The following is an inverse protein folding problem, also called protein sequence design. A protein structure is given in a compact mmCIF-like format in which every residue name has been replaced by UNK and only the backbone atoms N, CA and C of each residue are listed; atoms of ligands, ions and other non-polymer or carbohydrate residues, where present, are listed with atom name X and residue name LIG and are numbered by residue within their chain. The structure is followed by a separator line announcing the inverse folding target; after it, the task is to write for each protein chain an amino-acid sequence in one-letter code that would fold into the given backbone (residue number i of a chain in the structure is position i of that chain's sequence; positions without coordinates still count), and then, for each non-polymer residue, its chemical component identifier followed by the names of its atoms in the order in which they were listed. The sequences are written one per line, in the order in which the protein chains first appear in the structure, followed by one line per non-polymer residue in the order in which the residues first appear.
data_IF_249267799181
#
_entry.id   IF_249267799181
#
_cell.length_a   1.000
_cell.length_b   1.000
_cell.length_c   1.000
_cell.angle_alpha   90.00
_cell.angle_beta   90.00
_cell.angle_gamma   90.00
#
_symmetry.space_group_name_H-M   'P 1'
#
loop_
_entity.id
_entity.type
_entity.pdbx_description
1 polymer ?
#
# COMPACT_ATOMS: atom_id res chain seq x y z
N UNK A 1 0.49 -34.73 -4.47
CA UNK A 1 1.43 -34.29 -3.91
C UNK A 1 2.64 -33.50 -4.31
N UNK A 2 2.77 -32.73 -4.61
CA UNK A 2 3.97 -32.15 -5.61
C UNK A 2 4.51 -31.43 -4.25
N UNK A 3 5.68 -31.82 -3.64
CA UNK A 3 6.34 -30.71 -2.72
C UNK A 3 7.65 -30.02 -3.62
N UNK A 4 6.80 -28.87 -4.36
CA UNK A 4 7.83 -28.18 -4.47
C UNK A 4 9.15 -28.15 -3.54
N UNK A 5 10.34 -28.46 -4.47
CA UNK A 5 11.80 -27.96 -3.80
C UNK A 5 11.57 -26.83 -3.51
N UNK A 6 11.36 -25.82 -2.78
CA UNK A 6 12.27 -24.74 -2.53
C UNK A 6 13.74 -24.64 -2.89
N UNK A 7 13.86 -24.13 -3.74
CA UNK A 7 15.37 -24.17 -4.62
C UNK A 7 15.88 -22.39 -3.42
N UNK A 8 16.28 -22.65 -2.77
CA UNK A 8 17.30 -22.03 -1.69
C UNK A 8 17.68 -20.90 -2.43
N UNK A 9 17.05 -19.52 -2.32
CA UNK A 9 17.09 -18.07 -3.04
C UNK A 9 18.89 -17.84 -2.47
N UNK A 10 19.79 -17.61 -3.32
CA UNK A 10 20.85 -17.10 -2.99
C UNK A 10 20.66 -15.51 -2.09
N UNK A 11 21.49 -15.35 -0.90
CA UNK A 11 20.83 -14.49 0.19
C UNK A 11 21.48 -12.84 -0.57
N UNK A 12 20.38 -12.03 -0.44
CA UNK A 12 20.09 -10.72 -1.22
C UNK A 12 21.41 -9.94 -0.37
N UNK A 13 21.65 -10.27 0.90
CA UNK A 13 22.27 -8.80 1.74
C UNK A 13 23.52 -10.06 2.41
N UNK A 14 24.28 -9.85 1.90
CA UNK A 14 25.76 -10.41 3.10
C UNK A 14 25.81 -9.97 4.29
N UNK A 15 26.25 -11.13 5.80
CA UNK A 15 26.37 -10.70 6.70
C UNK A 15 27.49 -9.30 7.16
N UNK A 16 26.67 -8.82 7.93
CA UNK A 16 27.65 -8.00 8.93
C UNK A 16 28.87 -8.83 9.69
N UNK A 17 30.15 -8.03 9.75
CA UNK A 17 31.01 -8.32 10.55
C UNK A 17 31.53 -7.37 11.02
N UNK A 18 31.55 -7.61 12.40
CA UNK A 18 31.91 -6.93 13.61
C UNK A 18 33.42 -7.04 14.29
N UNK A 19 33.87 -5.98 14.59
CA UNK A 19 33.63 -5.01 15.24
C UNK A 19 32.94 -3.82 14.64
N UNK A 20 31.78 -3.31 14.48
CA UNK A 20 31.36 -2.07 13.86
C UNK A 20 31.30 -0.62 14.79
N UNK A 21 31.95 0.36 14.32
CA UNK A 21 31.23 1.67 14.67
C UNK A 21 30.15 2.19 13.62
N UNK A 22 29.52 3.49 14.42
CA UNK A 22 28.31 4.12 13.68
C UNK A 22 28.43 4.60 12.50
N UNK A 23 29.40 5.24 12.45
CA UNK A 23 30.21 5.64 10.78
C UNK A 23 30.01 4.23 10.02
N UNK A 24 30.14 3.07 10.01
CA UNK A 24 30.29 1.84 9.51
C UNK A 24 29.51 1.27 8.92
N UNK A 25 28.65 1.82 10.48
CA UNK A 25 26.95 1.15 10.25
C UNK A 25 26.41 1.97 9.45
N UNK A 26 26.23 3.30 9.37
CA UNK A 26 25.54 4.26 8.41
C UNK A 26 26.19 3.99 7.14
N UNK A 27 26.94 4.02 6.92
CA UNK A 27 28.01 3.21 5.68
C UNK A 27 27.02 1.93 5.46
N UNK A 28 27.09 0.66 5.75
CA UNK A 28 26.37 -0.65 6.05
C UNK A 28 24.74 -0.55 4.80
N UNK A 29 23.98 0.81 6.13
CA UNK A 29 22.89 0.73 5.87
C UNK A 29 22.55 1.69 4.34
N UNK A 30 23.41 1.95 3.99
CA UNK A 30 23.48 3.17 2.87
C UNK A 30 23.94 2.26 1.66
N UNK A 31 24.22 0.65 1.78
CA UNK A 31 24.58 0.20 0.59
C UNK A 31 23.59 -0.70 0.89
N UNK A 32 22.50 -1.22 1.67
CA UNK A 32 21.13 -1.77 1.82
C UNK A 32 19.35 -1.07 1.71
N UNK A 33 19.70 -0.07 1.70
CA UNK A 33 18.59 0.55 0.85
C UNK A 33 19.04 1.32 -0.47
N UNK A 34 17.64 1.50 -0.62
CA UNK A 34 17.05 2.48 -2.26
C UNK A 34 18.37 3.73 -2.33
N UNK A 35 19.04 3.99 -3.76
CA UNK A 35 19.91 4.87 -4.10
C UNK A 35 19.24 6.39 -3.93
N UNK A 36 18.03 6.09 -4.12
CA UNK A 36 17.32 7.72 -3.71
C UNK A 36 16.58 8.24 -2.54
N UNK A 37 16.36 7.18 -1.61
CA UNK A 37 16.54 7.85 -0.36
C UNK A 37 17.36 8.04 0.86
N UNK A 38 16.64 9.29 1.43
CA UNK A 38 17.22 10.25 2.51
C UNK A 38 17.54 9.45 3.69
N UNK A 39 18.68 9.22 4.43
CA UNK A 39 18.25 8.44 5.57
C UNK A 39 18.21 9.57 6.91
N UNK A 40 17.37 9.14 7.15
CA UNK A 40 17.31 10.10 8.69
C UNK A 40 18.46 9.35 9.47
N UNK A 41 19.23 10.17 10.21
CA UNK A 41 20.38 10.15 10.72
C UNK A 41 20.16 9.72 12.26
N UNK A 42 19.06 10.54 12.86
CA UNK A 42 18.64 10.45 13.83
C UNK A 42 17.52 8.83 14.18
N UNK A 43 17.26 8.75 13.31
CA UNK A 43 16.12 7.33 13.09
C UNK A 43 17.25 6.15 12.92
N UNK A 44 18.52 6.35 12.42
CA UNK A 44 19.67 5.46 12.47
C UNK A 44 20.09 5.46 13.06
N UNK A 45 20.85 6.31 14.22
CA UNK A 45 21.38 6.15 15.37
C UNK A 45 20.17 5.30 16.37
N UNK A 46 18.87 5.67 16.11
CA UNK A 46 17.94 4.66 17.28
C UNK A 46 18.17 3.56 16.33
N UNK A 47 18.14 2.84 15.47
CA UNK A 47 18.45 1.51 14.78
C UNK A 47 19.82 1.19 15.11
N UNK A 48 21.24 2.01 15.51
CA UNK A 48 22.20 1.38 15.83
C UNK A 48 22.07 0.91 17.42
N UNK A 49 21.43 2.11 18.42
CA UNK A 49 21.62 1.72 19.84
C UNK A 49 20.30 0.57 19.94
N UNK A 50 19.81 0.34 19.05
CA UNK A 50 19.11 -0.90 19.43
C UNK A 50 19.49 -2.20 19.36
N UNK A 51 20.89 -2.12 18.87
CA UNK A 51 21.92 -3.20 18.56
C UNK A 51 22.83 -3.37 19.75
N UNK A 52 23.51 -2.17 20.10
CA UNK A 52 24.45 -1.59 20.39
C UNK A 52 23.94 -1.26 22.63
N UNK A 53 24.13 -2.87 23.36
CA UNK A 53 23.52 -3.06 24.31
C UNK A 53 23.72 -3.04 25.26
N UNK A 54 26.00 -2.56 25.33
CA UNK A 54 26.67 -2.26 26.43
C UNK A 54 27.25 -0.44 26.13
N UNK A 55 26.85 -0.03 25.34
CA UNK A 55 26.47 1.25 25.05
C UNK A 55 27.94 2.03 24.73
N UNK A 56 28.80 0.96 24.08
CA UNK A 56 30.07 1.79 24.07
C UNK A 56 30.49 2.39 22.87
N UNK A 57 29.62 2.66 21.62
CA UNK A 57 29.10 2.86 20.48
C UNK A 57 30.39 2.27 19.25
N UNK A 58 30.22 0.95 19.59
CA UNK A 58 30.80 -0.07 19.21
C UNK A 58 29.83 -1.48 19.05
N UNK A 59 29.45 -2.04 17.75
CA UNK A 59 28.83 -2.98 17.49
C UNK A 59 29.65 -4.40 17.70
N UNK A 60 29.85 -4.64 18.88
CA UNK A 60 30.31 -5.90 19.18
C UNK A 60 30.30 -6.90 17.92
N UNK A 61 30.82 -8.31 17.71
CA UNK A 61 30.74 -9.15 17.20
C UNK A 61 29.23 -9.63 17.46
N UNK A 62 28.89 -10.04 18.80
CA UNK A 62 27.78 -10.50 19.36
C UNK A 62 26.45 -9.74 18.86
N UNK A 63 26.52 -8.24 18.72
CA UNK A 63 25.58 -7.58 18.61
C UNK A 63 25.44 -7.19 16.93
N UNK A 64 26.34 -7.27 16.11
CA UNK A 64 26.64 -7.43 14.81
C UNK A 64 25.76 -8.63 14.21
N UNK A 65 25.93 -10.01 15.41
CA UNK A 65 25.25 -11.12 14.93
C UNK A 65 23.97 -10.81 15.08
N UNK A 66 23.53 -9.72 16.09
CA UNK A 66 22.10 -9.47 16.36
C UNK A 66 21.03 -8.60 14.98
N UNK A 67 21.97 -8.04 14.70
CA UNK A 67 21.96 -7.30 13.26
C UNK A 67 21.67 -8.58 12.25
N UNK A 68 22.67 -9.56 12.25
CA UNK A 68 22.08 -10.13 11.02
C UNK A 68 21.18 -10.89 11.04
N UNK A 69 20.53 -11.35 12.77
CA UNK A 69 19.66 -12.15 12.93
C UNK A 69 18.66 -11.74 12.47
N UNK A 70 18.10 -10.19 12.93
CA UNK A 70 17.20 -9.33 12.65
C UNK A 70 16.91 -9.00 11.50
N UNK A 71 17.92 -7.92 10.97
CA UNK A 71 17.81 -7.08 9.67
C UNK A 71 17.99 -7.82 8.46
N UNK A 72 19.00 -8.57 8.51
CA UNK A 72 19.62 -9.23 6.87
C UNK A 72 18.91 -10.39 6.65
N UNK A 73 18.53 -11.13 7.95
CA UNK A 73 18.16 -12.45 7.81
C UNK A 73 16.28 -11.75 7.01
N UNK A 74 15.44 -11.31 7.66
CA UNK A 74 14.50 -10.66 7.33
C UNK A 74 14.88 -10.05 5.64
N UNK A 75 15.63 -8.92 5.60
CA UNK A 75 15.99 -8.76 3.85
C UNK A 75 16.15 -10.06 2.78
N UNK A 76 16.56 -11.01 3.69
CA UNK A 76 17.06 -11.98 2.52
C UNK A 76 16.01 -12.64 2.41
N UNK A 77 14.99 -12.91 3.12
CA UNK A 77 13.78 -13.93 3.50
C UNK A 77 12.46 -13.16 2.93
N UNK A 78 12.54 -11.90 2.57
CA UNK A 78 11.82 -10.98 2.01
C UNK A 78 11.09 -11.42 0.67
N UNK A 79 9.44 -11.62 0.86
CA UNK A 79 8.83 -12.35 -0.67
C UNK A 79 8.02 -10.87 -0.57
N UNK A 80 7.40 -10.29 -2.18
CA UNK A 80 6.79 -9.69 -2.24
C UNK A 80 5.39 -9.26 -3.67
N UNK A 81 4.81 -8.98 -2.98
CA UNK A 81 3.35 -8.69 -3.95
C UNK A 81 3.18 -7.34 -4.18
N UNK A 82 2.70 -7.59 -5.62
CA UNK A 82 2.38 -6.08 -6.61
C UNK A 82 0.82 -6.22 -6.53
N UNK A 83 -0.36 -5.27 -6.25
CA UNK A 83 -1.56 -5.18 -5.70
C UNK A 83 -1.84 -4.14 -6.69
N UNK A 84 -2.63 -4.33 -7.82
CA UNK A 84 -2.73 -3.44 -8.81
C UNK A 84 -4.92 -2.93 -8.93
N UNK A 85 -4.47 -2.06 -8.39
CA UNK A 85 -6.26 -1.70 -7.37
C UNK A 85 -6.81 -0.83 -8.58
N UNK A 86 -7.69 -1.64 -9.21
CA UNK A 86 -9.17 -1.26 -9.74
C UNK A 86 -8.48 -0.80 -11.13
N UNK A 87 -7.99 -1.39 -12.15
CA UNK A 87 -7.44 -0.48 -13.57
C UNK A 87 -8.59 -1.03 -14.77
N UNK A 88 -9.79 -0.64 -13.75
CA UNK A 88 -10.87 -1.25 -14.64
C UNK A 88 -11.50 0.05 -16.11
N UNK A 89 -12.09 -0.01 -16.54
CA UNK A 89 -12.77 0.37 -17.87
C UNK A 89 -13.86 1.77 -17.50
N UNK A 90 -14.02 1.62 -16.11
CA UNK A 90 -14.89 2.67 -15.74
C UNK A 90 -14.02 4.15 -15.34
N UNK A 91 -12.80 3.35 -14.48
CA UNK A 91 -11.96 4.14 -13.54
C UNK A 91 -10.99 5.16 -15.43
N UNK A 92 -10.47 4.31 -15.84
CA UNK A 92 -9.91 4.69 -17.46
C UNK A 92 -10.29 5.37 -18.55
N UNK A 93 -12.11 5.33 -18.35
CA UNK A 93 -12.65 6.13 -19.73
C UNK A 93 -14.16 5.63 -19.67
N UNK A 94 -14.83 5.54 -18.37
CA UNK A 94 -16.15 4.98 -18.39
C UNK A 94 -16.57 6.17 -17.52
N UNK A 95 -17.61 5.59 -16.17
CA UNK A 95 -18.31 6.90 -15.80
C UNK A 95 -18.11 7.38 -15.12
N UNK A 96 -16.91 7.01 -14.03
CA UNK A 96 -16.15 7.43 -13.14
C UNK A 96 -14.31 7.64 -13.62
N UNK A 97 -14.21 7.94 -14.56
CA UNK A 97 -13.12 8.29 -15.60
C UNK A 97 -11.84 9.26 -14.50
N UNK A 98 -10.82 8.33 -14.19
CA UNK A 98 -9.93 9.46 -13.44
C UNK A 98 -10.20 10.92 -13.71
N UNK A 99 -9.85 11.27 -15.17
CA UNK A 99 -9.82 12.19 -15.97
C UNK A 99 -10.77 13.24 -15.50
N UNK A 100 -11.88 13.06 -14.95
CA UNK A 100 -12.78 13.80 -14.82
C UNK A 100 -12.87 14.14 -13.58
N UNK A 101 -11.97 13.84 -12.74
CA UNK A 101 -11.47 14.56 -11.47
C UNK A 101 -10.88 15.82 -11.20
N UNK A 102 -10.64 16.02 -10.26
CA UNK A 102 -10.39 17.62 -9.75
C UNK A 102 -8.82 17.80 -10.44
N UNK A 103 -8.34 16.75 -9.97
CA UNK A 103 -7.04 16.82 -10.34
C UNK A 103 -6.46 16.59 -11.87
N UNK A 104 -7.59 16.26 -12.77
CA UNK A 104 -7.29 15.88 -14.52
C UNK A 104 -6.13 15.21 -14.43
N UNK A 105 -5.94 14.68 -13.89
CA UNK A 105 -4.64 12.97 -14.42
C UNK A 105 -5.55 12.14 -15.54
N UNK A 106 -4.60 11.64 -16.32
CA UNK A 106 -4.53 10.82 -17.26
C UNK A 106 -4.22 9.51 -16.94
N UNK A 107 -5.17 8.82 -16.54
CA UNK A 107 -5.29 6.89 -15.92
C UNK A 107 -3.92 6.30 -16.53
N UNK A 108 -4.20 6.67 -18.22
CA UNK A 108 -3.01 5.95 -19.17
C UNK A 108 -1.62 6.07 -18.81
N UNK A 109 -1.13 7.27 -18.39
CA UNK A 109 -0.02 7.37 -18.02
C UNK A 109 0.54 6.36 -17.28
N UNK A 110 -0.13 6.10 -16.17
CA UNK A 110 0.31 4.97 -15.09
C UNK A 110 0.17 3.43 -15.60
N UNK A 111 -0.19 3.21 -17.07
CA UNK A 111 -0.40 2.50 -17.34
C UNK A 111 1.48 1.85 -17.62
N UNK A 112 2.17 2.90 -19.06
CA UNK A 112 3.37 2.13 -19.25
C UNK A 112 4.08 1.71 -18.25
N UNK A 113 4.27 2.39 -17.12
CA UNK A 113 5.38 1.97 -16.35
C UNK A 113 4.63 0.58 -15.58
N UNK A 114 3.62 0.82 -15.17
CA UNK A 114 2.98 -0.43 -14.66
C UNK A 114 3.06 -1.88 -15.08
N UNK A 115 2.65 -1.59 -16.59
CA UNK A 115 3.44 -2.64 -17.71
C UNK A 115 4.57 -2.89 -17.54
N UNK A 116 5.48 -2.09 -17.54
CA UNK A 116 6.84 -2.30 -17.21
C UNK A 116 6.77 -3.42 -16.50
N UNK A 117 6.47 -2.73 -14.96
CA UNK A 117 6.71 -3.88 -13.51
C UNK A 117 5.75 -4.89 -13.91
N UNK A 118 4.95 -4.88 -14.43
CA UNK A 118 4.46 -6.88 -14.72
C UNK A 118 5.70 -7.28 -15.18
N UNK A 119 6.05 -6.84 -16.50
CA UNK A 119 6.36 -7.67 -17.55
C UNK A 119 7.85 -7.86 -16.91
N UNK A 120 8.74 -7.18 -16.03
CA UNK A 120 10.30 -7.41 -16.04
C UNK A 120 10.72 -8.26 -14.74
N UNK A 121 11.37 -9.68 -15.28
CA UNK A 121 11.44 -10.83 -14.75
C UNK A 121 12.89 -10.48 -13.25
N UNK A 122 12.77 -10.86 -12.10
CA UNK A 122 11.54 -11.34 -11.25
C UNK A 122 11.03 -10.27 -10.52
N UNK A 123 9.84 -10.19 -10.83
CA UNK A 123 9.16 -8.65 -10.62
C UNK A 123 8.89 -8.85 -9.06
N UNK A 124 7.85 -9.91 -8.94
CA UNK A 124 6.78 -10.03 -7.62
C UNK A 124 7.07 -11.66 -7.01
N UNK A 125 6.78 -11.85 -6.59
CA UNK A 125 6.71 -13.15 -6.21
C UNK A 125 4.91 -14.02 -6.25
N UNK A 126 4.17 -12.45 -5.71
CA UNK A 126 2.23 -12.64 -6.57
C UNK A 126 2.02 -11.22 -7.18
N UNK A 127 0.83 -11.73 -7.80
CA UNK A 127 0.49 -9.90 -8.29
C UNK A 127 -0.96 -10.78 -8.46
N UNK A 128 -1.74 -9.23 -7.69
CA UNK A 128 -2.97 -9.25 -7.47
C UNK A 128 -3.45 -8.21 -8.14
N UNK A 129 -5.12 -8.57 -8.87
CA UNK A 129 -5.47 -7.43 -9.16
C UNK A 129 -6.96 -7.20 -8.07
N UNK A 130 -7.29 -6.25 -8.15
CA UNK A 130 -8.49 -5.67 -7.63
C UNK A 130 -9.69 -5.42 -8.08
N UNK A 131 -10.37 -5.91 -8.55
CA UNK A 131 -11.64 -5.35 -9.12
C UNK A 131 -13.06 -4.99 -8.16
N UNK A 132 -12.98 -3.13 -8.50
CA UNK A 132 -14.68 -3.04 -7.58
C UNK A 132 -15.87 -3.76 -8.74
N UNK A 133 -16.23 -4.08 -7.78
CA UNK A 133 -17.40 -5.44 -8.47
C UNK A 133 -18.88 -4.75 -7.96
N UNK A 134 -19.92 -3.63 -8.00
CA UNK A 134 -20.95 -3.44 -7.51
C UNK A 134 -22.36 -4.13 -7.96
N UNK A 135 -23.10 -4.46 -6.70
CA UNK A 135 -24.37 -4.71 -7.61
C UNK A 135 -25.01 -3.44 -7.76
N UNK A 136 -26.29 -3.89 -8.83
CA UNK A 136 -26.98 -2.32 -9.70
C UNK A 136 -27.22 -1.28 -9.08
N UNK A 137 -27.84 -1.99 -7.62
CA UNK A 137 -28.27 -1.12 -6.54
C UNK A 137 -27.04 -0.58 -5.64
N UNK A 138 -26.11 -0.79 -5.90
CA UNK A 138 -25.10 -0.31 -4.43
C UNK A 138 -25.30 0.40 -3.63
N UNK A 139 -25.17 0.77 -2.45
CA UNK A 139 -25.24 2.27 -1.56
C UNK A 139 -24.38 3.60 -2.22
N UNK A 140 -23.18 3.66 -2.20
CA UNK A 140 -22.69 4.21 -3.15
C UNK A 140 -23.14 5.03 -4.23
N UNK A 141 -24.11 4.15 -5.33
CA UNK A 141 -24.38 4.99 -5.74
C UNK A 141 -25.42 6.02 -5.76
N UNK A 142 -24.82 7.70 -6.80
CA UNK A 142 -25.94 8.88 -6.12
C UNK A 142 -27.18 8.30 -7.27
N UNK A 143 -27.39 7.76 -8.43
CA UNK A 143 -28.77 7.35 -8.96
C UNK A 143 -29.51 6.54 -8.08
N UNK A 144 -29.27 5.95 -6.59
CA UNK A 144 -29.85 4.80 -5.97
C UNK A 144 -30.10 4.89 -4.80
N UNK A 145 -29.42 6.75 -4.00
CA UNK A 145 -29.10 6.95 -2.83
C UNK A 145 -30.64 7.24 -1.87
N UNK A 146 -31.80 7.37 -3.11
CA UNK A 146 -32.96 7.34 -2.69
C UNK A 146 -34.16 6.32 -2.67
N UNK A 147 -33.25 5.09 -3.11
CA UNK A 147 -34.38 3.77 -3.51
C UNK A 147 -35.31 3.68 -1.97
N UNK A 148 -36.11 3.01 -1.80
CA UNK A 148 -36.85 2.81 -0.70
C UNK A 148 -36.34 1.73 0.25
N UNK A 149 -35.12 0.93 -0.06
CA UNK A 149 -34.38 0.25 0.85
C UNK A 149 -33.51 0.63 1.40
N UNK A 150 -33.46 1.63 1.70
CA UNK A 150 -32.36 3.07 1.96
C UNK A 150 -33.21 4.21 2.77
N UNK A 151 -33.20 5.09 3.33
CA UNK A 151 -33.33 5.90 4.45
C UNK A 151 -31.93 7.11 4.62
N UNK A 152 -32.12 8.01 3.35
CA UNK A 152 -30.67 9.31 3.97
C UNK A 152 -31.82 10.28 5.20
N UNK A 153 -30.62 10.71 5.71
CA UNK A 153 -31.03 11.61 7.22
C UNK A 153 -31.77 13.32 6.32
N UNK A 154 -32.63 13.11 7.29
CA UNK A 154 -33.57 14.22 7.26
C UNK A 154 -32.98 15.37 6.46
N UNK A 155 -31.94 16.04 6.84
CA UNK A 155 -31.25 17.30 6.18
C UNK A 155 -30.57 16.36 4.73
N UNK A 156 -30.30 15.31 4.61
CA UNK A 156 -29.75 15.08 2.99
C UNK A 156 -30.93 14.72 2.27
N UNK A 157 -31.80 14.29 2.36
CA UNK A 157 -33.49 14.21 1.38
C UNK A 157 -33.97 15.49 1.27
N UNK A 158 -33.74 16.78 2.18
CA UNK A 158 -34.05 18.18 1.45
C UNK A 158 -32.96 18.62 0.37
N UNK A 159 -31.59 18.20 0.63
CA UNK A 159 -30.29 18.20 -0.62
C UNK A 159 -30.50 18.55 -2.03
N UNK A 160 -30.60 18.87 -3.08
CA UNK A 160 -30.07 18.39 -4.17
C UNK A 160 -28.86 18.11 -4.44
N UNK A 161 -28.37 16.49 -4.20
CA UNK A 161 -27.58 16.07 -3.86
C UNK A 161 -27.00 16.00 -5.49
N UNK A 162 -25.57 15.87 -5.54
CA UNK A 162 -24.60 15.11 -6.87
C UNK A 162 -23.95 14.44 -6.37
N UNK A 163 -22.89 13.60 -7.66
CA UNK A 163 -21.72 12.36 -7.30
C UNK A 163 -20.74 13.52 -6.72
N UNK A 164 -19.90 12.66 -5.99
CA UNK A 164 -19.32 13.06 -5.16
C UNK A 164 -19.38 14.01 -3.55
N UNK A 165 -21.27 14.03 -3.64
CA UNK A 165 -21.51 14.31 -2.32
C UNK A 165 -21.43 13.28 -1.06
N UNK A 166 -21.43 13.32 0.23
CA UNK A 166 -21.20 12.84 1.46
C UNK A 166 -22.60 13.19 1.91
N UNK A 167 -23.09 11.61 2.23
CA UNK A 167 -24.38 11.70 2.97
C UNK A 167 -24.21 10.69 4.03
N UNK A 168 -25.74 10.87 4.98
CA UNK A 168 -25.97 10.31 6.38
C UNK A 168 -27.07 9.46 5.60
N UNK A 169 -26.78 7.93 5.69
CA UNK A 169 -27.88 6.81 5.57
C UNK A 169 -28.66 7.05 7.55
N UNK A 170 -29.54 6.75 7.40
CA UNK A 170 -30.67 6.41 9.07
C UNK A 170 -30.31 5.14 8.56
N UNK A 171 -30.91 4.37 7.93
CA UNK A 171 -31.12 3.04 7.19
C UNK A 171 -30.41 2.43 6.02
N UNK A 172 -29.35 1.47 5.66
CA UNK A 172 -28.58 1.18 6.65
C UNK A 172 -27.48 2.35 7.37
N UNK A 173 -27.49 2.45 8.80
CA UNK A 173 -26.70 3.52 9.68
C UNK A 173 -25.33 3.52 8.79
N UNK A 174 -24.85 4.78 7.96
CA UNK A 174 -23.53 4.76 7.47
C UNK A 174 -23.50 6.18 6.96
N UNK A 175 -22.23 6.76 6.87
CA UNK A 175 -21.62 8.03 6.18
C UNK A 175 -21.47 7.56 5.17
N UNK A 176 -21.59 7.83 3.70
CA UNK A 176 -21.03 7.30 2.68
C UNK A 176 -21.22 8.34 1.28
N UNK A 177 -20.11 8.38 0.67
CA UNK A 177 -19.54 9.38 -0.38
C UNK A 177 -20.05 8.81 -1.82
N UNK A 178 -21.08 9.50 -1.90
CA UNK A 178 -22.04 9.11 -3.46
C UNK A 178 -21.22 9.29 -4.87
N UNK A 179 -21.37 8.29 -5.57
CA UNK A 179 -20.20 8.37 -6.98
C UNK A 179 -21.88 8.17 -8.04
N UNK A 180 -20.91 8.56 -9.39
CA UNK A 180 -21.92 7.80 -10.66
C UNK A 180 -22.02 6.27 -10.29
N UNK A 181 -22.98 5.54 -10.77
CA UNK A 181 -23.02 4.14 -10.83
C UNK A 181 -21.80 3.89 -11.90
N UNK A 182 -21.05 2.93 -11.40
CA UNK A 182 -19.56 2.35 -11.80
C UNK A 182 -19.36 0.59 -11.53
N UNK A 183 -18.71 0.29 -12.67
CA UNK A 183 -17.77 -1.16 -12.17
C UNK A 183 -18.93 -1.90 -11.26
N UNK A 184 -20.41 -1.89 -12.42
CA UNK A 184 -21.24 -2.86 -11.52
C UNK A 184 -21.31 -4.16 -12.46
N UNK A 185 -21.24 -5.59 -11.45
CA UNK A 185 -21.13 -6.37 -11.78
C UNK A 185 -21.45 -7.00 -12.92
N UNK A 186 -20.59 -7.54 -13.92
CA UNK A 186 -20.78 -8.08 -15.64
C UNK A 186 -20.68 -7.13 -16.34
N UNK A 187 -20.68 -5.75 -16.15
CA UNK A 187 -20.81 -4.98 -17.24
C UNK A 187 -19.42 -4.75 -17.38
N UNK A 188 -19.27 -4.62 -19.35
CA UNK A 188 -17.68 -3.43 -19.45
C UNK A 188 -17.43 -2.68 -18.32
N UNK A 189 -17.67 -1.84 -17.98
CA UNK A 189 -17.33 -1.14 -16.87
C UNK A 189 -16.69 -1.52 -15.70
N UNK A 190 -16.74 -2.59 -15.69
CA UNK A 190 -16.22 -3.39 -14.36
C UNK A 190 -14.59 -3.98 -14.73
N UNK A 191 -15.10 -4.49 -16.14
CA UNK A 191 -13.59 -5.17 -16.86
C UNK A 191 -12.37 -4.31 -16.48
N UNK A 192 -11.28 -5.38 -16.56
CA UNK A 192 -10.15 -4.39 -16.26
C UNK A 192 -10.27 -3.93 -17.93
N UNK A 193 -8.73 -2.62 -17.76
CA UNK A 193 -8.94 -2.22 -19.21
C UNK A 193 -8.22 -3.14 -20.05
N UNK A 194 -8.21 -3.14 -21.12
CA UNK A 194 -7.86 -3.88 -22.33
C UNK A 194 -6.29 -3.67 -22.53
N UNK A 195 -5.50 -2.35 -22.27
CA UNK A 195 -4.06 -2.04 -22.26
C UNK A 195 -3.64 -2.73 -20.99
N UNK A 196 -3.84 -3.21 -20.18
CA UNK A 196 -3.31 -3.84 -18.87
C UNK A 196 -2.98 -4.92 -19.56
N UNK A 197 -1.78 -5.45 -18.97
CA UNK A 197 -1.34 -6.43 -18.64
C UNK A 197 -1.52 -7.53 -17.75
N UNK A 198 -2.47 -8.60 -17.99
CA UNK A 198 -3.00 -9.36 -16.97
C UNK A 198 -1.62 -10.67 -16.59
N UNK A 199 -0.86 -10.67 -15.80
CA UNK A 199 -0.12 -11.82 -15.78
C UNK A 199 -0.61 -13.10 -15.50
N UNK A 200 -0.32 -14.42 -15.90
CA UNK A 200 -0.78 -15.60 -16.43
C UNK A 200 -0.93 -16.46 -14.99
N UNK A 201 -0.33 -15.89 -13.62
CA UNK A 201 -0.41 -16.55 -11.92
C UNK A 201 -1.27 -15.43 -11.48
N UNK A 202 -1.85 -14.68 -12.23
CA UNK A 202 -2.22 -13.19 -11.44
C UNK A 202 -3.51 -14.10 -10.35
N UNK A 203 -3.69 -13.35 -9.60
CA UNK A 203 -4.68 -13.30 -8.66
C UNK A 203 -5.66 -12.41 -8.50
N UNK A 204 -7.20 -12.83 -7.87
CA UNK A 204 -8.04 -11.73 -8.49
C UNK A 204 -9.28 -11.58 -7.01
N UNK A 205 -8.99 -10.35 -6.70
CA UNK A 205 -9.93 -9.66 -5.34
C UNK A 205 -11.41 -8.65 -6.12
N UNK A 206 -12.42 -9.47 -5.71
CA UNK A 206 -13.22 -8.38 -5.91
C UNK A 206 -14.06 -7.92 -4.33
N UNK A 207 -14.09 -6.41 -4.53
CA UNK A 207 -14.69 -5.85 -3.37
C UNK A 207 -16.03 -4.69 -3.72
N UNK A 208 -16.81 -4.41 -2.34
CA UNK A 208 -17.61 -3.67 -3.01
C UNK A 208 -18.71 -4.12 -3.65
N UNK A 209 -19.43 -5.97 -3.17
CA UNK A 209 -20.35 -6.49 -3.76
C UNK A 209 -21.40 -6.33 -2.93
N UNK A 210 -21.00 -6.25 -1.29
CA UNK A 210 -22.12 -5.72 -0.81
C UNK A 210 -23.28 -5.12 -0.96
N UNK A 211 -24.73 -5.30 -0.81
CA UNK A 211 -25.41 -3.62 -1.68
C UNK A 211 -25.20 -2.78 -0.96
N UNK A 212 -25.23 -2.77 0.46
CA UNK A 212 -25.15 -1.80 1.55
C UNK A 212 -24.17 -1.40 2.38
N UNK A 213 -23.13 -2.17 2.22
CA UNK A 213 -21.68 -1.17 2.64
C UNK A 213 -20.61 -1.34 1.38
N UNK A 214 -20.01 0.00 0.99
CA UNK A 214 -18.70 -0.10 0.17
C UNK A 214 -17.77 -0.43 0.63
N UNK A 215 -16.56 -0.59 -0.20
CA UNK A 215 -14.94 -1.56 0.59
C UNK A 215 -14.44 -0.68 -0.81
N UNK A 216 -13.52 0.48 -0.43
CA UNK A 216 -12.52 0.63 -1.08
C UNK A 216 -10.94 0.32 -0.54
N UNK A 217 -10.99 -0.25 0.46
CA UNK A 217 -9.84 -0.89 0.38
C UNK A 217 -10.13 -2.79 -0.05
N UNK A 218 -9.00 -3.10 -0.46
CA UNK A 218 -9.19 -4.74 -0.87
C UNK A 218 -8.89 -5.72 0.01
N UNK A 219 -8.84 -5.35 1.31
CA UNK A 219 -8.93 -6.13 2.58
C UNK A 219 -9.85 -6.23 3.51
N UNK A 220 -11.07 -4.92 3.29
CA UNK A 220 -11.90 -4.90 3.82
C UNK A 220 -13.06 -4.03 3.52
N UNK A 221 -14.36 -4.36 3.74
CA UNK A 221 -15.64 -3.31 3.66
C UNK A 221 -15.00 -2.19 4.22
N UNK A 222 -15.85 -1.19 4.13
CA UNK A 222 -15.60 0.63 5.00
C UNK A 222 -15.97 0.19 6.45
N UNK A 223 -16.49 -0.42 6.78
CA UNK A 223 -16.91 -0.74 8.08
C UNK A 223 -16.16 -1.89 9.16
N UNK A 224 -15.03 -2.50 8.13
CA UNK A 224 -14.33 -3.49 8.58
C UNK A 224 -15.08 -4.31 8.95
N UNK A 225 -16.24 -4.69 8.11
CA UNK A 225 -17.32 -6.05 9.03
C UNK A 225 -17.01 -6.99 8.50
N UNK A 226 -16.77 -7.22 6.89
CA UNK A 226 -16.24 -7.96 6.10
C UNK A 226 -14.67 -7.98 5.77
N UNK A 227 -14.17 -9.08 5.66
CA UNK A 227 -12.92 -9.14 5.24
C UNK A 227 -12.84 -10.02 4.10
N UNK A 228 -11.82 -9.41 2.89
CA UNK A 228 -11.67 -10.14 2.12
C UNK A 228 -10.59 -11.48 2.20
N UNK A 229 -10.33 -12.61 1.17
CA UNK A 229 -9.56 -13.45 0.96
C UNK A 229 -7.96 -13.25 0.88
N UNK A 230 -7.72 -11.72 0.55
CA UNK A 230 -6.34 -10.98 0.13
C UNK A 230 -5.57 -11.37 0.98
N UNK A 231 -6.12 -11.07 2.71
CA UNK A 231 -4.71 -11.25 3.90
C UNK A 231 -4.56 -12.50 4.28
N UNK A 232 -5.35 -13.30 3.40
CA UNK A 232 -5.13 -14.90 3.94
C UNK A 232 -4.40 -15.26 2.90
N UNK A 233 -4.65 -15.00 1.80
CA UNK A 233 -3.77 -15.21 0.19
C UNK A 233 -2.05 -14.62 0.49
N UNK A 234 -2.12 -13.65 1.45
CA UNK A 234 -0.61 -13.09 0.97
C UNK A 234 0.31 -13.96 2.29
N UNK A 235 -0.74 -13.99 3.34
CA UNK A 235 0.49 -15.23 4.35
C UNK A 235 0.13 -16.11 4.11
N UNK A 236 -0.75 -17.04 3.19
CA UNK A 236 -0.22 -18.35 2.72
C UNK A 236 0.81 -18.11 1.97
N UNK A 237 1.25 -17.46 1.16
CA UNK A 237 2.38 -17.10 0.45
C UNK A 237 3.48 -16.58 0.69
N UNK A 238 3.91 -16.13 1.85
CA UNK A 238 5.02 -15.54 2.99
C UNK A 238 4.77 -14.74 2.72
N UNK A 239 3.85 -13.58 1.85
CA UNK A 239 4.35 -12.40 1.74
C UNK A 239 4.52 -11.03 2.49
N UNK A 240 5.47 -11.10 2.80
CA UNK A 240 6.39 -9.74 4.00
C UNK A 240 5.69 -8.31 3.21
N UNK A 241 6.60 -8.10 2.12
CA UNK A 241 5.59 -6.50 1.76
C UNK A 241 5.45 -6.71 0.43
N UNK A 242 4.05 -5.50 0.12
CA UNK A 242 3.67 -4.99 -0.74
C UNK A 242 3.50 -3.78 -1.57
N UNK A 243 3.60 -3.99 -2.81
CA UNK A 243 3.52 -2.24 -3.60
C UNK A 243 2.17 -2.46 -4.15
N UNK A 244 1.79 -1.37 -3.74
CA UNK A 244 0.19 -0.67 -4.07
C UNK A 244 0.51 0.28 -5.02
N UNK A 245 0.07 -0.20 -6.37
CA UNK A 245 -0.72 0.84 -7.25
C UNK A 245 -1.92 0.83 -7.99
N UNK A 246 -2.50 1.45 -8.66
CA UNK A 246 -3.45 2.08 -10.12
C UNK A 246 -4.49 2.90 -9.56
N UNK A 247 -5.67 2.53 -9.39
CA UNK A 247 -6.86 3.85 -9.58
C UNK A 247 -7.81 3.89 -8.42
N UNK A 248 -8.53 4.69 -7.65
CA UNK A 248 -8.25 5.86 -7.76
C UNK A 248 -6.73 6.11 -6.27
N UNK A 249 -5.43 6.64 -6.93
CA UNK A 249 -4.88 6.60 -5.83
C UNK A 249 -4.77 7.71 -4.38
N UNK A 250 -6.35 8.45 -4.43
CA UNK A 250 -6.26 9.23 -3.26
C UNK A 250 -7.51 8.45 -2.34
N UNK A 251 -8.05 6.61 -2.94
CA UNK A 251 -8.96 6.25 -2.52
C UNK A 251 -8.89 5.01 -2.55
N UNK A 252 -8.99 3.81 -2.97
CA UNK A 252 -8.96 2.56 -3.62
C UNK A 252 -7.13 2.15 -2.78
N UNK A 253 -6.66 3.16 -3.53
CA UNK A 253 -5.07 2.18 -3.41
C UNK A 253 -4.23 2.96 -2.40
N UNK A 254 -4.66 3.99 -1.53
CA UNK A 254 -4.48 5.04 -0.81
C UNK A 254 -5.19 4.19 0.46
N UNK A 255 -6.32 3.24 0.98
CA UNK A 255 -7.42 2.41 1.58
C UNK A 255 -6.68 1.24 1.89
N UNK A 256 -6.11 0.82 0.46
CA UNK A 256 -5.49 -0.50 0.64
C UNK A 256 -4.17 -0.94 1.12
N UNK A 257 -3.28 0.06 0.92
CA UNK A 257 -1.87 0.57 1.40
C UNK A 257 -2.03 0.65 2.62
N UNK A 258 -3.50 1.48 3.67
CA UNK A 258 -3.33 2.02 4.82
C UNK A 258 -4.05 0.64 5.73
N UNK A 259 -4.55 -0.41 5.40
CA UNK A 259 -4.79 -1.27 6.06
C UNK A 259 -3.78 -2.39 5.70
N UNK A 260 -3.31 -2.56 4.38
CA UNK A 260 -1.71 -3.34 4.62
C UNK A 260 -0.55 -3.04 5.97
N UNK A 261 -0.69 -1.61 6.04
CA UNK A 261 0.36 -1.14 6.82
C UNK A 261 -0.01 -1.59 8.06
N UNK A 262 -1.62 -1.31 8.69
CA UNK A 262 -2.54 -1.86 9.84
C UNK A 262 -2.58 -3.55 10.10
N UNK A 263 -1.91 -4.17 9.50
CA UNK A 263 -2.01 -5.54 8.86
C UNK A 263 -0.53 -5.82 9.09
N UNK A 264 0.18 -5.37 9.45
CA UNK A 264 1.35 -5.52 9.36
C UNK A 264 2.49 -5.45 8.20
N UNK A 265 2.08 -5.71 6.95
CA UNK A 265 3.22 -5.43 5.90
C UNK A 265 3.84 -4.93 5.96
N UNK A 266 5.34 -4.45 5.21
CA UNK A 266 5.74 -4.02 4.58
C UNK A 266 5.11 -3.14 3.63
N UNK A 267 4.56 -1.67 3.41
CA UNK A 267 4.05 -1.52 2.44
C UNK A 267 4.75 -0.34 1.32
N UNK A 268 4.64 0.16 -0.19
CA UNK A 268 4.86 0.95 -0.96
C UNK A 268 3.40 1.44 -1.54
N UNK A 269 3.92 2.31 -1.82
CA UNK A 269 3.21 2.90 -2.92
C UNK A 269 3.95 3.30 -4.39
N UNK A 270 3.44 2.58 -5.50
CA UNK A 270 4.01 3.27 -6.59
C UNK A 270 3.28 4.23 -7.34
N UNK A 271 3.98 5.49 -7.38
CA UNK A 271 2.94 6.95 -7.36
C UNK A 271 3.20 7.22 -9.01
N UNK A 272 4.12 7.22 -9.90
CA UNK A 272 3.91 7.00 -11.14
C UNK A 272 3.05 5.46 -11.82
N UNK A 273 2.47 4.50 -11.15
CA UNK A 273 1.98 3.76 -11.64
C UNK A 273 0.26 3.87 -11.03
N UNK A 274 0.13 4.97 -10.46
CA UNK A 274 -0.97 5.47 -9.67
C UNK A 274 -2.03 6.57 -10.16
N UNK A 275 -3.16 6.98 -10.28
CA UNK A 275 -3.60 8.70 -10.36
C UNK A 275 -4.71 8.43 -9.66
N UNK A 276 -5.19 9.45 -9.97
CA UNK A 276 -6.15 10.25 -8.50
C UNK A 276 -7.15 10.87 -8.79
N UNK A 277 -8.45 11.03 -8.15
CA UNK A 277 -9.35 12.41 -8.58
C UNK A 277 -8.79 13.49 -8.08
N UNK A 278 -8.58 13.74 -6.93
CA UNK A 278 -7.96 15.05 -6.74
C UNK A 278 -6.36 15.31 -6.07
N UNK A 279 -6.11 16.44 -6.66
CA UNK A 279 -4.29 16.76 -5.97
C UNK A 279 -4.28 16.74 -4.53
N UNK A 280 -5.08 17.41 -3.83
CA UNK A 280 -4.93 17.63 -2.42
C UNK A 280 -5.46 16.48 -1.40
N UNK A 281 -6.40 15.65 -1.60
CA UNK A 281 -6.63 14.17 -1.77
C UNK A 281 -5.60 13.24 -1.80
N UNK A 282 -4.86 13.26 -2.64
CA UNK A 282 -3.24 12.53 -3.03
C UNK A 282 -2.11 13.14 -2.34
N UNK A 283 -2.09 13.81 -1.96
CA UNK A 283 -1.20 14.59 -1.42
C UNK A 283 -1.16 14.43 0.38
N UNK A 284 -2.60 14.73 0.89
CA UNK A 284 -2.88 14.05 2.24
C UNK A 284 -3.10 12.75 2.65
N UNK A 285 -3.58 11.59 1.11
CA UNK A 285 -2.96 10.20 1.80
C UNK A 285 -1.51 10.08 1.77
N UNK A 286 -0.69 10.36 0.87
CA UNK A 286 0.70 9.99 0.37
C UNK A 286 1.38 10.78 2.35
N UNK A 287 1.29 12.27 2.85
CA UNK A 287 1.41 12.38 4.44
C UNK A 287 0.84 11.49 5.07
N UNK A 288 -0.42 10.47 4.80
CA UNK A 288 -0.78 9.86 6.01
C UNK A 288 0.29 8.43 5.82
N UNK A 289 0.11 8.19 4.78
CA UNK A 289 0.87 6.97 4.30
C UNK A 289 2.55 6.86 4.95
N UNK A 290 3.01 8.23 4.47
CA UNK A 290 4.15 8.01 4.83
C UNK A 290 4.53 8.54 6.47
N UNK A 291 3.44 8.90 7.03
CA UNK A 291 3.39 8.95 8.62
C UNK A 291 3.74 7.39 8.97
N UNK A 292 2.58 6.78 8.02
CA UNK A 292 2.89 5.40 9.10
C UNK A 292 3.87 4.41 8.25
N UNK A 293 5.22 5.07 7.72
CA UNK A 293 5.98 4.52 7.42
C UNK A 293 5.78 3.40 5.67
N UNK A 294 4.67 3.75 5.43
CA UNK A 294 4.47 3.48 4.05
C UNK A 294 6.09 3.93 2.85
N UNK A 295 6.19 3.19 2.11
CA UNK A 295 7.16 3.62 1.45
C UNK A 295 6.67 4.56 0.33
N UNK A 296 6.75 5.78 -0.12
CA UNK A 296 6.21 6.36 -1.39
C UNK A 296 7.42 6.42 -2.03
N UNK A 297 6.75 5.88 -3.50
CA UNK A 297 7.98 5.42 -4.23
C UNK A 297 7.28 5.18 -5.54
N UNK A 298 8.58 5.12 -6.97
CA UNK A 298 7.91 4.89 -8.31
C UNK A 298 8.51 3.36 -9.05
N UNK A 299 8.41 3.51 -10.26
CA UNK A 299 8.38 1.85 -10.91
C UNK A 299 9.85 1.83 -11.12
N UNK A 300 10.83 2.70 -11.27
CA UNK A 300 12.02 2.60 -11.50
C UNK A 300 12.68 2.17 -10.29
N UNK A 301 12.29 2.68 -9.42
CA UNK A 301 12.71 2.89 -7.65
C UNK A 301 12.49 0.99 -7.08
N UNK A 302 10.61 1.17 -7.25
CA UNK A 302 10.55 -0.13 -7.29
C UNK A 302 11.41 -1.76 -8.12
N UNK A 303 11.66 -1.11 -9.19
CA UNK A 303 12.25 -2.06 -10.10
C UNK A 303 14.18 -2.72 -9.52
N UNK A 304 14.16 -0.96 -9.22
CA UNK A 304 15.88 -1.05 -8.37
C UNK A 304 15.85 -2.30 -7.38
N UNK A 305 15.09 -2.08 -6.45
CA UNK A 305 14.59 -2.79 -5.22
C UNK A 305 14.63 -4.40 -5.65
N UNK A 306 13.97 -5.16 -6.98
CA UNK A 306 13.81 -6.59 -7.25
C UNK A 306 14.73 -6.79 -8.02
N UNK A 307 15.72 -6.00 -8.65
CA UNK A 307 17.05 -6.30 -9.03
C UNK A 307 18.08 -6.41 -8.17
N UNK A 308 18.41 -5.52 -6.85
CA UNK A 308 19.20 -5.13 -6.56
C UNK A 308 19.33 -5.50 -5.08
N UNK A 309 17.77 -5.61 -4.33
CA UNK A 309 17.33 -6.09 -3.36
C UNK A 309 18.00 -5.14 -1.85
N UNK A 310 17.56 -3.62 -2.87
CA UNK A 310 18.27 -2.67 -2.11
C UNK A 310 16.60 -2.16 -1.68
N UNK A 311 15.92 -2.18 -0.08
CA UNK A 311 14.76 -1.61 0.19
C UNK A 311 14.52 -0.54 0.54
N UNK A 312 13.17 0.24 0.40
CA UNK A 312 13.01 1.42 1.01
C UNK A 312 13.36 1.63 2.70
N UNK A 313 14.58 2.89 3.09
CA UNK A 313 14.97 3.06 4.18
C UNK A 313 13.55 3.24 5.38
N UNK A 314 12.54 3.14 5.00
CA UNK A 314 11.32 3.44 5.69
C UNK A 314 10.94 1.83 6.07
N UNK A 315 11.84 1.00 5.34
CA UNK A 315 11.02 -0.15 6.28
C UNK A 315 12.25 -0.61 6.98
N UNK A 316 13.23 0.02 7.11
CA UNK A 316 14.47 -0.45 7.99
C UNK A 316 14.15 -0.49 9.55
N UNK A 317 13.84 0.79 10.08
CA UNK A 317 13.26 0.70 11.00
C UNK A 317 12.12 -0.38 12.48
N UNK A 318 11.39 -0.76 10.97
CA UNK A 318 10.45 -1.81 11.42
C UNK A 318 11.16 -3.15 10.68
N UNK A 319 11.91 -3.40 10.34
CA UNK A 319 12.71 -5.00 9.96
C UNK A 319 13.42 -5.07 11.54
N UNK A 320 14.05 -3.76 12.08
CA UNK A 320 14.94 -3.71 13.00
C UNK A 320 13.98 -4.27 14.20
N UNK A 321 12.76 -4.10 14.47
CA UNK A 321 11.79 -4.21 15.52
C UNK A 321 11.44 -3.24 16.53
N UNK A 322 12.20 -1.83 15.92
CA UNK A 322 11.87 -0.52 16.73
C UNK A 322 11.00 -0.24 17.18
N UNK A 323 9.48 -0.71 16.47
CA UNK A 323 8.38 -0.30 16.73
C UNK A 323 7.54 -0.78 17.71
N UNK A 324 8.08 -2.43 18.04
CA UNK A 324 7.92 -3.38 19.06
C UNK A 324 7.56 -3.35 20.62
N UNK A 325 8.78 -2.55 20.40
CA UNK A 325 8.67 -2.35 22.10
C UNK A 325 7.81 -1.32 22.80
N UNK A 326 7.01 -1.18 23.47
CA UNK A 326 5.66 -0.78 23.97
C UNK A 326 5.94 0.62 24.52
N UNK A 327 5.39 1.46 24.34
CA UNK A 327 6.01 2.54 24.95
C UNK A 327 7.08 3.91 24.12
N UNK A 328 7.69 3.63 23.60
CA UNK A 328 8.99 5.05 22.68
C UNK A 328 7.82 5.05 21.46
N UNK A 329 6.87 4.73 20.96
CA UNK A 329 6.28 5.16 20.34
C UNK A 329 5.78 6.55 19.93
N UNK A 330 5.13 7.31 21.19
CA UNK A 330 4.97 8.54 21.33
C UNK A 330 6.06 9.41 21.56
N UNK A 331 7.14 9.27 21.87
CA UNK A 331 8.29 10.46 21.88
C UNK A 331 9.12 10.37 20.99
N UNK A 332 9.63 9.59 20.00
CA UNK A 332 10.49 9.53 18.45
C UNK A 332 9.04 9.81 17.51
N UNK A 333 7.85 10.77 18.08
CA UNK A 333 6.83 10.94 16.80
C UNK A 333 6.23 12.32 17.17
N UNK A 334 7.03 12.26 18.59
CA UNK A 334 6.90 14.17 19.12
C UNK A 334 8.06 15.06 18.58
N UNK A 335 9.25 14.36 18.37
CA UNK A 335 10.53 15.11 18.24
C UNK A 335 10.70 15.82 16.92
N UNK A 336 9.91 14.68 15.79
CA UNK A 336 10.00 14.98 14.04
C UNK A 336 8.90 16.31 14.05
N UNK A 337 8.08 16.49 14.83
CA UNK A 337 6.87 17.62 15.01
C UNK A 337 7.38 18.93 14.87
N UNK A 338 8.18 18.83 15.99
CA UNK A 338 9.15 19.82 16.47
C UNK A 338 9.91 20.82 15.95
N UNK A 339 10.90 20.24 14.75
CA UNK A 339 11.38 20.58 13.47
C UNK A 339 11.01 20.86 12.32
N UNK A 340 9.54 21.21 11.92
CA UNK A 340 9.15 21.06 10.71
C UNK A 340 7.99 22.51 10.78
N UNK A 341 7.68 22.61 12.53
CA UNK A 341 6.90 23.74 12.58
C UNK A 341 7.41 25.02 12.79
N UNK A 342 8.77 25.28 12.55
CA UNK A 342 10.52 26.53 12.90
C UNK A 342 10.20 27.32 11.92
#
# INVERSE_FOLDING_TARGET
MSTAVETERAPRVAPLKGPLNKDDFLAFIRTIISHDDKVDEKLCDAVFDLFDKDSDNILSESETESVNQRLISAINDLRTALIVVDFQNDFVSGSLAIGNGGAKQNPMEALAPLNRLLTTMPAFDTIIYTLDWHPSNHISFYEHCRNSDRTLATSDRLRKLKPFDTVVFESPKMTQRLYPRHCVQKSWGSELSPNLIVAEDAKFIHKGFEVYVDSYSAFYNNTKTTRSDLEQMLKAENIHAVFVCGLAHDICVAATAHDALDLGFLTAVVEDCSKGLDITDIEMANRALSYKKCAITNSKTAESFLKTHRIPWAWIAKLCGLYEKSGGLAALLKENHEADTN
#
